data_IF_014106901659
#
_entry.id   IF_014106901659
#
_cell.length_a   1.000
_cell.length_b   1.000
_cell.length_c   1.000
_cell.angle_alpha   90.00
_cell.angle_beta   90.00
_cell.angle_gamma   90.00
#
_symmetry.space_group_name_H-M   'P 1'
#
loop_
_entity.id
_entity.type
_entity.pdbx_description
1 polymer ?
#
# COMPACT_ATOMS: atom_id res chain seq x y z
N UNK A 1 -43.04 -24.63 -33.38
CA UNK A 1 -41.71 -23.13 -33.30
C UNK A 1 -42.38 -22.93 -31.93
N UNK A 2 -42.55 -23.52 -30.97
CA UNK A 2 -42.61 -23.41 -29.70
C UNK A 2 -42.03 -23.95 -28.11
N UNK A 3 -40.75 -24.31 -28.73
CA UNK A 3 -39.59 -25.28 -27.16
C UNK A 3 -38.53 -24.10 -26.92
N UNK A 4 -38.16 -23.27 -27.95
CA UNK A 4 -36.91 -21.88 -27.66
C UNK A 4 -37.57 -21.33 -26.75
N UNK A 5 -37.90 -21.08 -26.16
CA UNK A 5 -38.78 -19.95 -25.42
C UNK A 5 -38.88 -20.31 -23.80
N UNK A 6 -38.68 -21.46 -23.66
CA UNK A 6 -38.93 -21.71 -22.09
C UNK A 6 -37.38 -22.22 -21.34
N UNK A 7 -36.53 -22.60 -22.70
CA UNK A 7 -34.97 -22.74 -21.88
C UNK A 7 -34.46 -21.68 -21.57
N UNK A 8 -34.83 -20.49 -22.07
CA UNK A 8 -34.38 -19.16 -22.08
C UNK A 8 -34.89 -18.40 -20.67
N UNK A 9 -35.73 -19.00 -20.24
CA UNK A 9 -36.17 -18.68 -18.87
C UNK A 9 -35.64 -19.07 -17.93
N UNK A 10 -35.45 -20.61 -17.93
CA UNK A 10 -34.48 -20.95 -17.06
C UNK A 10 -33.41 -21.07 -17.10
N UNK A 11 -32.40 -20.61 -17.86
CA UNK A 11 -31.13 -20.24 -17.65
C UNK A 11 -31.28 -18.33 -17.45
N UNK A 12 -31.74 -17.79 -17.44
CA UNK A 12 -32.07 -16.85 -16.78
C UNK A 12 -32.65 -16.71 -15.24
N UNK A 13 -32.42 -17.81 -14.55
CA UNK A 13 -33.48 -17.28 -13.04
C UNK A 13 -31.95 -18.71 -12.32
N UNK A 14 -31.02 -19.36 -13.16
CA UNK A 14 -29.82 -19.69 -12.58
C UNK A 14 -28.66 -18.89 -12.33
N UNK A 15 -28.90 -17.54 -13.57
CA UNK A 15 -27.79 -16.56 -12.82
C UNK A 15 -28.12 -15.74 -11.69
N UNK A 16 -29.00 -15.94 -11.26
CA UNK A 16 -29.58 -14.91 -10.37
C UNK A 16 -29.55 -16.01 -8.70
N UNK A 17 -29.17 -16.97 -8.93
CA UNK A 17 -29.73 -17.34 -7.83
C UNK A 17 -28.06 -18.23 -7.18
N UNK A 18 -26.59 -17.15 -7.55
CA UNK A 18 -25.18 -17.33 -6.98
C UNK A 18 -25.28 -16.30 -5.81
N UNK A 19 -26.22 -15.76 -5.12
CA UNK A 19 -25.66 -15.32 -4.35
C UNK A 19 -25.40 -16.11 -2.82
N UNK A 20 -24.30 -16.49 -3.27
CA UNK A 20 -23.69 -17.37 -1.22
C UNK A 20 -23.88 -16.47 -0.45
N UNK A 21 -24.94 -16.41 0.07
CA UNK A 21 -25.79 -15.52 1.42
C UNK A 21 -24.99 -16.19 2.26
N UNK A 22 -23.26 -15.44 1.92
CA UNK A 22 -22.23 -15.55 3.10
C UNK A 22 -22.77 -14.69 4.14
N UNK A 23 -22.99 -16.05 4.81
CA UNK A 23 -23.82 -15.24 6.74
C UNK A 23 -22.84 -14.47 7.08
N UNK A 24 -22.98 -13.19 7.10
CA UNK A 24 -22.21 -12.40 7.88
C UNK A 24 -22.06 -12.58 9.36
N UNK A 25 -20.29 -12.62 9.32
CA UNK A 25 -19.81 -12.95 10.71
C UNK A 25 -19.97 -12.17 11.53
N UNK A 26 -19.32 -12.37 12.65
CA UNK A 26 -19.42 -11.35 13.59
C UNK A 26 -18.24 -10.21 13.43
N UNK A 27 -17.59 -10.56 13.12
CA UNK A 27 -16.30 -10.00 12.16
C UNK A 27 -16.37 -9.00 10.89
N UNK A 28 -17.10 -9.31 9.68
CA UNK A 28 -17.55 -8.62 8.98
C UNK A 28 -18.71 -7.78 9.55
N UNK A 29 -19.36 -7.99 10.10
CA UNK A 29 -20.76 -7.19 10.66
C UNK A 29 -19.49 -5.77 11.16
N UNK A 30 -18.62 -6.15 12.25
CA UNK A 30 -17.57 -5.14 12.84
C UNK A 30 -17.60 -4.12 12.28
N UNK A 31 -16.29 -5.08 10.83
CA UNK A 31 -16.13 -4.12 10.14
C UNK A 31 -16.47 -3.10 9.48
N UNK A 32 -18.27 -3.59 9.11
CA UNK A 32 -18.92 -2.83 8.14
C UNK A 32 -19.64 -1.88 9.26
N UNK A 33 -19.34 -1.62 10.34
CA UNK A 33 -20.17 -0.97 11.35
C UNK A 33 -18.64 0.57 11.93
N UNK A 34 -17.39 -0.13 11.85
CA UNK A 34 -16.38 0.59 12.23
C UNK A 34 -15.20 1.08 11.49
N UNK A 35 -15.67 0.34 9.94
CA UNK A 35 -14.48 1.08 8.94
C UNK A 35 -15.00 2.12 8.39
N UNK A 36 -14.10 3.09 8.23
CA UNK A 36 -14.35 4.50 7.55
C UNK A 36 -14.24 4.48 5.98
N UNK A 37 -15.34 4.54 5.42
CA UNK A 37 -15.48 4.94 4.01
C UNK A 37 -14.55 5.77 3.26
N UNK A 38 -14.16 5.20 2.08
CA UNK A 38 -13.38 6.19 1.23
C UNK A 38 -14.18 6.48 -0.08
N UNK A 39 -14.71 7.64 -0.21
CA UNK A 39 -15.51 8.14 -1.41
C UNK A 39 -14.67 8.90 -3.00
N UNK A 40 -13.91 8.67 -2.89
CA UNK A 40 -13.12 9.11 -4.05
C UNK A 40 -12.12 8.36 -4.11
N UNK A 41 -11.23 7.63 -5.63
CA UNK A 41 -10.17 7.89 -6.06
C UNK A 41 -9.48 8.55 -6.91
N UNK A 42 -9.88 9.78 -7.36
CA UNK A 42 -9.99 10.44 -7.68
C UNK A 42 -9.00 11.90 -6.92
N UNK A 43 -7.63 11.52 -7.70
CA UNK A 43 -6.28 12.51 -7.21
C UNK A 43 -6.70 14.23 -6.59
N UNK A 44 -7.64 14.79 -7.22
CA UNK A 44 -8.25 16.37 -7.13
C UNK A 44 -9.41 16.22 -6.06
N UNK A 45 -9.74 14.81 -5.46
CA UNK A 45 -10.79 15.44 -5.08
C UNK A 45 -10.52 15.94 -2.98
N UNK A 46 -11.47 16.48 -3.04
CA UNK A 46 -11.51 16.78 -1.31
C UNK A 46 -11.09 15.54 -0.28
N UNK A 47 -10.44 16.07 0.18
CA UNK A 47 -9.75 14.91 1.23
C UNK A 47 -10.41 14.52 2.89
N UNK A 48 -11.73 14.76 2.50
CA UNK A 48 -12.49 15.13 4.31
C UNK A 48 -12.45 13.35 4.92
N UNK A 49 -12.47 12.30 3.75
CA UNK A 49 -13.13 11.56 3.39
C UNK A 49 -11.48 10.55 4.35
N UNK A 50 -10.65 11.05 4.19
CA UNK A 50 -9.30 10.75 5.19
C UNK A 50 -8.55 11.34 6.22
N UNK A 51 -9.94 12.58 6.98
CA UNK A 51 -9.54 12.90 8.10
C UNK A 51 -9.46 12.12 9.31
N UNK A 52 -10.24 10.86 9.35
CA UNK A 52 -10.20 9.66 10.41
C UNK A 52 -8.76 9.49 10.43
N UNK A 53 -7.91 9.29 9.42
CA UNK A 53 -6.67 9.23 9.67
C UNK A 53 -5.70 9.83 10.26
N UNK A 54 -5.94 11.33 10.44
CA UNK A 54 -5.36 11.94 10.98
C UNK A 54 -5.15 11.65 13.11
N UNK A 55 -5.97 10.64 13.27
CA UNK A 55 -5.53 10.69 14.90
C UNK A 55 -4.64 9.60 14.73
N UNK A 56 -4.85 8.48 13.56
CA UNK A 56 -3.80 7.26 13.66
C UNK A 56 -2.13 8.11 13.45
N UNK A 57 -2.56 9.02 12.55
CA UNK A 57 -0.90 9.77 12.30
C UNK A 57 -0.47 10.46 12.57
N UNK A 58 -1.09 11.22 13.46
CA UNK A 58 -0.65 12.77 14.64
C UNK A 58 0.76 13.04 14.71
N UNK A 59 1.32 11.56 15.72
CA UNK A 59 2.34 11.89 16.17
C UNK A 59 3.20 10.82 15.21
N UNK A 60 2.97 10.37 14.50
CA UNK A 60 4.10 9.68 13.70
C UNK A 60 5.05 10.82 13.05
N UNK A 61 6.17 10.05 13.14
CA UNK A 61 7.41 10.99 12.25
C UNK A 61 7.36 10.16 10.49
N UNK A 62 7.44 8.94 10.77
CA UNK A 62 6.79 8.18 9.65
C UNK A 62 5.77 6.92 9.44
N UNK A 63 4.80 7.41 8.24
CA UNK A 63 4.02 6.71 7.81
C UNK A 63 4.58 6.32 6.72
N UNK A 64 4.01 4.82 6.69
CA UNK A 64 4.35 3.48 5.38
C UNK A 64 3.40 3.43 5.04
N UNK A 65 2.75 3.43 3.80
CA UNK A 65 2.17 2.97 2.62
C UNK A 65 2.11 1.81 2.42
N UNK A 66 2.20 0.33 2.67
CA UNK A 66 2.64 -0.99 1.96
C UNK A 66 1.65 -1.39 1.22
N UNK A 67 1.27 -1.32 -0.28
CA UNK A 67 1.25 -1.85 -1.72
C UNK A 67 0.91 -3.29 -1.54
N UNK A 68 0.03 -4.37 -1.48
CA UNK A 68 0.08 -5.69 -1.55
C UNK A 68 0.24 -6.18 -2.72
N UNK A 69 0.18 -5.26 -4.00
CA UNK A 69 0.68 -5.05 -5.15
C UNK A 69 0.65 -4.01 -5.98
N UNK A 70 2.42 -4.01 -6.88
CA UNK A 70 2.62 -2.34 -7.00
C UNK A 70 2.12 -1.68 -8.64
N UNK A 71 1.19 -2.54 -9.40
CA UNK A 71 0.23 -2.52 -10.26
C UNK A 71 -0.94 -2.25 -10.05
N UNK A 72 -1.74 -2.28 -9.29
CA UNK A 72 -3.32 -1.94 -9.02
C UNK A 72 -3.03 -0.46 -8.83
N UNK A 73 -4.07 0.25 -9.86
CA UNK A 73 -4.38 1.78 -10.11
C UNK A 73 -4.70 1.95 -8.90
N UNK A 74 -5.79 1.34 -8.37
CA UNK A 74 -6.67 2.14 -6.80
C UNK A 74 -5.75 2.01 -5.68
N UNK A 75 -4.81 1.38 -5.41
CA UNK A 75 -3.76 1.42 -4.45
C UNK A 75 -3.01 2.57 -4.53
N UNK A 76 -2.65 2.65 -6.06
CA UNK A 76 -1.79 4.04 -6.40
C UNK A 76 -2.34 5.08 -6.28
N UNK A 77 -3.63 5.30 -6.71
CA UNK A 77 -4.42 6.32 -6.88
C UNK A 77 -4.69 7.04 -4.95
N UNK A 78 -4.98 5.54 -4.19
CA UNK A 78 -5.22 5.84 -2.86
C UNK A 78 -3.87 6.23 -2.28
N UNK A 79 -2.83 6.15 -2.74
CA UNK A 79 -1.48 6.09 -2.17
C UNK A 79 -1.31 7.74 -2.65
N UNK A 80 -1.55 8.15 -3.82
CA UNK A 80 -1.40 9.93 -3.91
C UNK A 80 -2.80 10.28 -2.96
N UNK A 81 -3.63 9.87 -2.62
CA UNK A 81 -4.61 11.09 -1.89
C UNK A 81 -3.75 10.98 -0.12
N UNK A 82 -3.40 10.12 0.04
CA UNK A 82 -2.80 9.87 1.20
C UNK A 82 -1.54 10.58 0.99
N UNK A 83 -0.62 10.84 0.18
CA UNK A 83 0.81 11.29 0.07
C UNK A 83 0.01 13.26 0.33
N UNK A 84 -1.28 13.47 -0.30
CA UNK A 84 -2.04 14.50 -0.34
C UNK A 84 -2.29 14.90 1.04
N UNK A 85 -2.84 14.04 1.91
CA UNK A 85 -3.38 14.36 2.89
C UNK A 85 -2.24 14.67 3.81
N UNK A 86 -1.36 13.73 3.92
CA UNK A 86 -0.19 13.88 4.89
C UNK A 86 0.73 15.04 5.04
N UNK A 87 0.65 15.41 3.76
CA UNK A 87 1.40 16.81 3.02
C UNK A 87 0.65 18.19 3.78
N UNK A 88 -0.16 17.93 2.97
CA UNK A 88 -1.34 19.52 3.04
C UNK A 88 -2.19 19.29 4.66
N UNK A 89 -1.93 18.24 5.47
CA UNK A 89 -2.79 18.58 6.61
C UNK A 89 -2.04 18.34 7.69
N UNK A 90 -1.14 17.17 7.61
CA UNK A 90 -0.18 16.43 8.81
C UNK A 90 0.89 17.16 8.75
N UNK A 91 1.38 17.80 7.67
CA UNK A 91 3.05 18.43 7.94
C UNK A 91 3.90 17.53 7.33
N UNK A 92 3.55 16.66 6.47
CA UNK A 92 4.41 15.55 6.04
C UNK A 92 5.31 16.28 5.28
N UNK A 93 6.89 16.23 4.86
CA UNK A 93 7.65 16.98 3.89
C UNK A 93 8.90 16.21 3.01
N UNK A 94 8.76 14.22 3.41
CA UNK A 94 9.31 14.14 2.47
C UNK A 94 8.69 12.76 2.26
N UNK A 95 8.78 12.47 0.84
CA UNK A 95 8.05 10.79 0.07
C UNK A 95 9.55 10.04 -0.50
N UNK A 96 9.37 9.09 0.70
CA UNK A 96 10.51 7.92 0.16
C UNK A 96 9.79 6.96 -0.61
N UNK A 97 10.18 6.63 -1.95
CA UNK A 97 9.91 5.74 -2.84
C UNK A 97 10.52 4.39 -2.75
N UNK A 98 10.12 3.24 -2.50
CA UNK A 98 11.00 1.65 -2.36
C UNK A 98 11.65 2.34 -3.87
N UNK A 99 12.75 1.28 -3.93
CA UNK A 99 13.53 0.40 -4.40
C UNK A 99 14.47 1.29 -5.95
N UNK A 100 14.76 2.43 -6.04
CA UNK A 100 15.19 3.59 -6.82
C UNK A 100 15.66 4.64 -5.81
N UNK A 101 16.62 5.79 -5.79
CA UNK A 101 17.32 6.80 -5.62
C UNK A 101 16.25 7.57 -6.26
N UNK A 102 15.18 9.05 -5.88
CA UNK A 102 14.67 9.59 -6.62
C UNK A 102 15.75 10.95 -7.34
N UNK A 103 16.87 11.05 -6.43
CA UNK A 103 17.91 12.04 -6.97
C UNK A 103 18.73 11.22 -8.04
N UNK A 104 18.89 10.20 -8.13
CA UNK A 104 19.93 9.24 -9.22
C UNK A 104 18.84 9.63 -10.54
N UNK A 105 17.39 9.34 -10.01
CA UNK A 105 16.41 9.49 -11.26
C UNK A 105 16.03 10.84 -11.87
N UNK A 106 16.30 11.62 -11.06
CA UNK A 106 16.43 13.19 -11.22
C UNK A 106 15.15 13.73 -10.68
N UNK A 107 14.04 13.08 -10.22
CA UNK A 107 12.69 13.27 -9.88
C UNK A 107 13.18 15.01 -8.97
N UNK A 108 13.80 14.76 -7.59
CA UNK A 108 13.60 15.30 -6.74
C UNK A 108 13.61 17.02 -7.19
N UNK A 109 15.00 17.06 -8.21
CA UNK A 109 15.64 18.27 -8.75
C UNK A 109 14.16 19.03 -9.59
N UNK A 110 13.53 17.71 -10.69
CA UNK A 110 12.05 18.20 -11.29
C UNK A 110 11.03 19.22 -10.28
N UNK A 111 10.91 18.39 -8.92
CA UNK A 111 9.71 18.37 -8.00
C UNK A 111 10.33 19.99 -7.44
N UNK A 112 11.41 20.28 -7.12
CA UNK A 112 12.14 21.52 -6.83
C UNK A 112 12.19 22.65 -7.99
N UNK A 113 12.81 22.67 -8.54
CA UNK A 113 13.21 23.55 -10.48
C UNK A 113 12.54 23.31 -11.27
N UNK A 114 11.89 22.17 -11.56
CA UNK A 114 10.56 22.05 -13.38
C UNK A 114 12.31 21.34 -14.21
N UNK A 115 13.15 21.56 -13.85
CA UNK A 115 14.20 20.85 -14.84
C UNK A 115 14.22 19.23 -15.06
N UNK A 116 13.80 18.97 -16.34
CA UNK A 116 14.06 17.72 -17.08
C UNK A 116 12.22 17.45 -17.46
N UNK A 117 11.92 16.20 -18.07
CA UNK A 117 10.42 15.75 -18.36
C UNK A 117 10.43 14.26 -17.47
N UNK A 118 9.36 14.28 -16.26
CA UNK A 118 9.18 13.70 -15.55
C UNK A 118 8.45 12.35 -16.06
N UNK A 119 8.30 12.61 -17.33
CA UNK A 119 7.88 11.22 -18.10
C UNK A 119 9.07 10.34 -18.36
N UNK A 120 10.14 10.83 -19.25
CA UNK A 120 11.55 10.74 -19.40
C UNK A 120 12.49 9.87 -18.09
N UNK A 121 12.31 11.16 -17.35
CA UNK A 121 13.14 10.51 -16.39
C UNK A 121 12.89 8.79 -15.29
N UNK A 122 11.26 8.99 -15.36
CA UNK A 122 10.79 7.84 -14.85
C UNK A 122 10.88 6.33 -15.55
N UNK A 123 10.73 6.82 -17.32
CA UNK A 123 12.07 5.29 -17.73
C UNK A 123 13.03 5.03 -17.58
N UNK A 124 13.80 5.87 -16.61
CA UNK A 124 15.12 5.03 -16.19
C UNK A 124 14.99 4.55 -14.82
N UNK A 125 13.73 4.43 -14.21
CA UNK A 125 13.24 4.18 -12.93
C UNK A 125 13.18 2.81 -13.01
N UNK A 126 13.14 1.74 -11.74
CA UNK A 126 12.30 1.11 -12.03
C UNK A 126 10.99 0.79 -12.31
N UNK A 127 10.84 -0.34 -13.19
CA UNK A 127 9.34 -1.00 -13.63
C UNK A 127 8.18 -0.40 -13.10
N UNK A 128 7.90 -0.55 -11.50
CA UNK A 128 6.74 -0.65 -10.72
C UNK A 128 6.66 1.07 -10.35
N UNK A 129 7.87 1.98 -10.94
CA UNK A 129 7.58 3.35 -10.65
C UNK A 129 6.96 3.91 -12.14
N UNK A 130 6.96 3.60 -13.30
CA UNK A 130 6.96 3.54 -15.09
C UNK A 130 5.03 3.54 -14.94
N UNK A 131 4.51 4.68 -14.26
CA UNK A 131 3.31 4.19 -13.98
C UNK A 131 2.53 6.07 -13.99
N UNK A 132 1.65 6.04 -15.12
CA UNK A 132 0.63 7.91 -14.80
C UNK A 132 0.72 8.14 -13.46
N UNK A 133 0.09 7.09 -12.13
CA UNK A 133 -0.05 7.43 -11.19
C UNK A 133 0.74 7.65 -10.75
N UNK A 134 2.21 7.57 -10.10
CA UNK A 134 3.04 7.80 -10.22
C UNK A 134 3.47 9.29 -10.85
N UNK A 135 3.90 9.09 -12.03
CA UNK A 135 3.78 10.40 -12.92
C UNK A 135 2.84 11.46 -12.29
N UNK A 136 1.47 11.22 -11.96
CA UNK A 136 0.28 12.13 -11.67
C UNK A 136 0.78 12.69 -9.99
N UNK A 137 1.53 11.74 -9.31
CA UNK A 137 2.20 12.58 -7.54
C UNK A 137 3.21 13.35 -7.93
N UNK A 138 4.15 12.45 -8.99
CA UNK A 138 5.71 13.75 -9.33
C UNK A 138 4.95 15.23 -9.47
N UNK A 139 3.75 14.99 -10.27
CA UNK A 139 3.35 16.54 -11.16
C UNK A 139 2.32 17.01 -10.08
N UNK A 140 1.85 16.85 -9.00
CA UNK A 140 1.14 16.94 -7.84
C UNK A 140 2.54 17.38 -7.12
N UNK A 141 3.50 17.27 -6.66
CA UNK A 141 4.58 17.90 -5.69
C UNK A 141 4.96 18.98 -6.06
N UNK A 142 5.51 19.05 -7.89
CA UNK A 142 5.43 19.98 -8.32
C UNK A 142 4.99 21.04 -8.49
N UNK A 143 3.78 21.21 -8.36
CA UNK A 143 2.82 21.74 -8.65
C UNK A 143 2.63 22.37 -6.93
N UNK A 144 2.87 21.56 -5.62
CA UNK A 144 2.29 22.10 -4.57
C UNK A 144 3.62 22.89 -3.96
N UNK A 145 5.25 22.44 -4.81
CA UNK A 145 6.42 23.81 -4.21
C UNK A 145 6.39 24.73 -5.54
N UNK A 146 5.16 24.75 -6.34
CA UNK A 146 5.41 26.28 -6.74
C UNK A 146 4.87 27.60 -6.39
N UNK A 147 4.04 26.73 -4.87
CA UNK A 147 3.13 27.65 -4.67
C UNK A 147 3.64 28.19 -3.14
N UNK A 148 4.96 27.02 -2.82
CA UNK A 148 5.45 27.51 -1.25
C UNK A 148 6.95 26.51 -1.83
N UNK A 149 8.02 27.90 -1.74
CA UNK A 149 9.16 27.60 -1.82
C UNK A 149 9.73 27.70 -0.54
N UNK A 150 9.19 28.52 0.19
CA UNK A 150 10.03 27.82 1.65
C UNK A 150 9.76 26.89 2.44
N UNK A 151 8.62 26.20 1.92
CA UNK A 151 8.02 24.99 2.74
C UNK A 151 7.48 23.77 1.72
N UNK A 152 8.81 23.36 0.88
CA UNK A 152 8.51 22.61 -0.12
C UNK A 152 8.42 20.98 0.53
N UNK A 153 7.70 20.52 -0.49
CA UNK A 153 8.18 18.72 -0.28
C UNK A 153 8.98 18.22 -1.37
N UNK A 154 9.69 17.25 -0.49
CA UNK A 154 10.77 16.42 -1.54
C UNK A 154 10.87 15.11 -1.55
N UNK A 155 11.84 13.89 -2.13
CA UNK A 155 12.34 12.83 -2.20
C UNK A 155 12.97 12.73 -1.31
N UNK A 156 13.09 11.83 -0.46
CA UNK A 156 14.03 11.24 0.34
C UNK A 156 15.55 11.06 -0.85
N UNK A 157 16.40 10.84 -0.23
CA UNK A 157 17.87 10.75 -0.76
C UNK A 157 18.00 12.16 -1.21
N UNK A 158 17.21 13.63 -1.71
CA UNK A 158 17.92 14.33 -2.24
C UNK A 158 18.86 15.60 -1.50
N UNK A 159 18.85 15.31 -0.41
CA UNK A 159 20.29 16.04 0.62
C UNK A 159 21.78 15.97 0.63
N UNK A 160 21.73 17.46 0.47
CA UNK A 160 23.48 17.29 -0.16
C UNK A 160 24.42 16.87 0.26
N UNK A 161 24.46 16.83 1.36
CA UNK A 161 25.20 16.44 2.73
C UNK A 161 24.94 14.76 3.24
N UNK A 162 23.87 13.83 2.04
CA UNK A 162 24.10 12.77 2.61
C UNK A 162 24.69 11.81 1.65
N UNK A 163 25.32 12.35 0.73
CA UNK A 163 26.42 11.69 -0.42
C UNK A 163 27.12 10.71 0.91
N UNK A 164 27.54 9.64 0.60
CA UNK A 164 28.18 8.70 1.66
C UNK A 164 28.69 7.98 0.70
N UNK A 165 29.30 6.59 1.15
CA UNK A 165 30.38 5.81 0.39
C UNK A 165 29.05 4.84 -0.32
N UNK A 166 29.03 4.47 -1.76
CA UNK A 166 28.09 3.61 -2.15
C UNK A 166 28.39 2.51 -1.24
N UNK A 167 26.73 1.94 -1.47
CA UNK A 167 26.38 0.94 -0.64
C UNK A 167 26.94 0.01 -1.31
N UNK A 168 27.61 -1.04 -0.48
CA UNK A 168 27.60 -2.65 -0.36
C UNK A 168 26.98 -3.30 -1.29
N UNK A 169 26.46 -3.80 -2.19
CA UNK A 169 25.36 -4.44 -3.00
C UNK A 169 25.05 -5.73 -2.59
N UNK A 170 23.72 -5.39 -1.93
CA UNK A 170 22.75 -5.92 -0.76
C UNK A 170 23.46 -7.52 -1.50
N UNK A 171 23.51 -8.54 -0.54
CA UNK A 171 23.92 -9.75 -0.47
C UNK A 171 22.26 -10.79 -0.61
N UNK A 172 21.14 -10.25 -0.07
CA UNK A 172 20.14 -10.96 -0.41
C UNK A 172 18.67 -9.89 0.28
N UNK A 173 17.77 -10.40 0.22
CA UNK A 173 16.55 -9.60 0.53
C UNK A 173 16.27 -9.03 2.08
N UNK A 174 17.32 -9.80 3.44
CA UNK A 174 17.45 -9.45 4.04
C UNK A 174 18.03 -8.18 4.73
N UNK A 175 18.89 -8.02 3.67
CA UNK A 175 20.25 -6.78 3.60
C UNK A 175 19.36 -5.77 3.00
N UNK A 176 18.76 -5.75 1.83
CA UNK A 176 17.67 -4.42 1.29
C UNK A 176 16.74 -4.00 2.40
N UNK A 177 16.48 -5.19 3.08
CA UNK A 177 15.36 -4.81 4.22
C UNK A 177 15.94 -3.86 5.07
N UNK A 178 17.38 -4.15 5.46
CA UNK A 178 18.15 -3.26 6.41
C UNK A 178 18.59 -1.84 5.85
N UNK A 179 18.78 -2.28 4.60
CA UNK A 179 19.12 -0.39 4.08
C UNK A 179 18.34 0.34 3.70
N UNK A 180 16.52 -0.41 3.08
CA UNK A 180 15.45 0.87 3.65
C UNK A 180 15.04 1.16 4.77
N UNK A 181 15.54 0.48 6.00
CA UNK A 181 15.23 1.00 7.20
C UNK A 181 16.36 2.39 7.51
N UNK A 182 17.29 1.63 7.55
CA UNK A 182 19.03 2.51 7.61
C UNK A 182 18.16 3.76 6.74
N UNK A 183 18.19 3.89 5.66
CA UNK A 183 17.99 4.86 4.80
C UNK A 183 17.27 6.05 4.87
N UNK A 184 15.80 5.51 5.56
CA UNK A 184 15.00 6.06 5.80
C UNK A 184 14.96 6.78 7.47
N UNK A 185 15.37 5.88 8.52
CA UNK A 185 16.76 6.57 9.57
C UNK A 185 17.08 7.72 9.82
N UNK A 186 18.19 7.21 8.91
CA UNK A 186 19.14 8.32 8.94
C UNK A 186 18.70 9.55 8.07
N UNK A 187 17.54 9.53 6.91
CA UNK A 187 17.32 10.40 6.68
C UNK A 187 16.14 11.37 7.42
N UNK A 188 15.51 10.96 8.08
CA UNK A 188 14.61 11.44 9.42
C UNK A 188 15.48 12.14 9.86
N UNK A 189 16.81 11.64 10.74
CA UNK A 189 17.68 11.84 11.98
C UNK A 189 18.18 13.48 11.61
N UNK A 190 18.69 13.48 10.05
CA UNK A 190 19.18 14.61 9.67
C UNK A 190 18.31 15.47 9.03
N UNK A 191 17.17 15.23 8.57
CA UNK A 191 16.22 16.03 8.46
C UNK A 191 15.13 16.79 9.62
N UNK A 192 15.22 16.00 10.48
CA UNK A 192 13.72 16.07 11.26
C UNK A 192 12.30 16.17 10.57
N UNK A 193 12.22 15.78 8.86
CA UNK A 193 10.71 15.94 8.39
C UNK A 193 10.17 14.47 9.08
N UNK A 194 8.96 14.69 8.58
CA UNK A 194 8.09 14.12 8.77
C UNK A 194 7.78 13.41 7.63
N UNK A 195 8.24 11.70 7.29
CA UNK A 195 8.49 11.23 6.45
C UNK A 195 6.85 9.90 5.68
N UNK A 196 6.83 10.27 4.52
CA UNK A 196 5.57 9.30 4.01
C UNK A 196 6.81 8.48 2.91
N UNK A 197 6.77 6.92 3.68
CA UNK A 197 7.32 6.31 3.04
C UNK A 197 6.06 5.07 2.23
N UNK A 198 6.24 5.10 0.93
CA UNK A 198 5.46 4.29 -0.34
C UNK A 198 6.40 3.35 -0.32
N UNK A 199 5.49 2.18 -0.59
CA UNK A 199 6.43 0.93 -0.20
C UNK A 199 5.71 -0.58 -0.58
N UNK A 200 6.03 -1.56 -0.63
CA UNK A 200 5.13 -2.76 -0.58
C UNK A 200 4.56 -3.44 0.64
N UNK A 201 4.16 -4.20 0.34
CA UNK A 201 3.32 -4.52 1.71
C UNK A 201 4.23 -5.40 2.90
N UNK A 202 5.01 -5.96 1.79
CA UNK A 202 6.24 -7.14 2.93
C UNK A 202 6.88 -5.96 3.29
N UNK A 203 7.39 -5.14 2.60
CA UNK A 203 8.55 -4.27 3.40
C UNK A 203 8.25 -3.48 4.14
N UNK A 204 6.63 -3.09 4.60
CA UNK A 204 6.29 -1.74 5.30
C UNK A 204 5.83 -2.15 6.65
N UNK A 205 5.32 -3.49 6.75
CA UNK A 205 4.96 -4.65 7.50
C UNK A 205 5.40 -4.82 9.17
N UNK A 206 5.11 -4.62 10.41
CA UNK A 206 5.85 -4.93 10.91
C UNK A 206 6.38 -6.55 11.76
N UNK A 207 6.95 -6.98 10.67
CA UNK A 207 7.59 -8.53 10.97
C UNK A 207 8.79 -8.94 11.80
N UNK A 208 8.88 -9.25 12.71
CA UNK A 208 10.05 -10.01 13.52
C UNK A 208 9.96 -11.61 13.71
N UNK A 209 9.99 -12.18 13.14
CA UNK A 209 10.17 -12.62 11.37
C UNK A 209 9.32 -12.66 10.72
N UNK A 210 9.36 -11.83 9.48
CA UNK A 210 7.90 -12.02 8.61
C UNK A 210 8.84 -13.31 7.56
N UNK A 211 7.27 -13.76 6.49
CA UNK A 211 7.70 -15.23 5.84
C UNK A 211 7.27 -14.08 4.13
N UNK A 212 7.77 -14.40 3.28
CA UNK A 212 7.15 -14.68 2.17
C UNK A 212 7.60 -14.81 0.81
N UNK A 213 6.49 -15.51 -0.06
CA UNK A 213 6.17 -16.38 -0.95
C UNK A 213 5.85 -15.97 -2.07
N UNK A 214 5.98 -16.43 -3.32
CA UNK A 214 6.48 -17.74 -3.86
C UNK A 214 7.94 -18.05 -3.76
N UNK A 215 9.07 -17.58 -3.19
CA UNK A 215 10.38 -18.14 -3.07
C UNK A 215 10.67 -19.55 -2.94
N UNK A 216 11.62 -20.35 -3.30
CA UNK A 216 11.30 -21.71 -2.73
C UNK A 216 12.35 -21.94 -2.29
N UNK A 217 12.40 -22.20 -1.09
CA UNK A 217 12.13 -22.23 0.07
C UNK A 217 11.64 -20.97 0.08
N UNK A 218 9.94 -20.54 0.81
CA UNK A 218 9.54 -19.01 1.60
C UNK A 218 11.03 -18.92 2.04
N UNK A 219 10.95 -17.34 2.30
CA UNK A 219 12.15 -16.57 2.58
C UNK A 219 11.54 -15.51 3.97
N UNK A 220 12.20 -16.16 4.96
CA UNK A 220 11.85 -15.96 6.22
C UNK A 220 12.25 -14.82 6.73
N UNK A 221 12.86 -13.97 7.24
CA UNK A 221 13.89 -12.73 8.06
C UNK A 221 12.94 -11.20 8.40
N UNK A 222 13.76 -10.80 9.51
CA UNK A 222 13.76 -9.43 9.70
C UNK A 222 13.05 -8.75 8.31
N UNK A 223 12.49 -7.44 8.55
CA UNK A 223 12.20 -6.43 7.66
C UNK A 223 11.86 -4.99 7.86
N UNK A 224 12.00 -4.11 7.06
CA UNK A 224 12.24 -3.01 6.78
C UNK A 224 11.08 -2.23 8.35
N UNK A 225 9.95 -2.78 7.78
CA UNK A 225 9.29 -2.03 9.01
C UNK A 225 9.28 -2.45 10.05
N UNK A 226 9.77 -3.64 10.43
CA UNK A 226 10.05 -3.95 11.82
C UNK A 226 11.34 -3.42 12.23
N UNK A 227 12.07 -3.06 11.72
CA UNK A 227 13.58 -2.09 12.27
C UNK A 227 13.19 -0.46 12.44
N UNK A 228 12.22 0.04 11.52
CA UNK A 228 11.49 0.88 11.71
C UNK A 228 10.94 1.29 12.72
N UNK A 229 9.75 0.18 13.34
CA UNK A 229 9.26 0.50 14.36
C UNK A 229 10.33 0.10 16.10
N UNK A 230 10.97 -0.66 15.80
CA UNK A 230 12.02 -0.57 16.80
C UNK A 230 12.77 0.50 17.18
N UNK A 231 13.40 1.76 15.89
CA UNK A 231 13.78 2.52 15.88
C UNK A 231 12.45 3.51 16.66
N UNK A 232 11.64 4.40 15.65
CA UNK A 232 10.67 5.17 16.18
C UNK A 232 9.50 4.84 17.13
N UNK A 233 9.35 3.59 17.66
CA UNK A 233 8.08 2.98 17.98
C UNK A 233 6.86 3.60 17.90
N UNK A 234 5.90 3.98 18.56
CA UNK A 234 4.57 4.51 17.96
C UNK A 234 4.80 5.57 16.83
N UNK A 235 5.83 6.17 17.30
CA UNK A 235 5.97 7.45 15.65
C UNK A 235 6.34 6.71 14.20
N UNK A 236 6.60 5.31 14.38
CA UNK A 236 6.17 5.00 13.11
C UNK A 236 4.85 4.02 13.12
N UNK A 237 3.93 4.47 12.31
CA UNK A 237 2.64 3.82 11.80
C UNK A 237 2.79 2.99 10.16
N UNK A 238 2.39 1.44 9.85
CA UNK A 238 1.99 1.08 9.19
C UNK A 238 0.78 0.75 8.71
N UNK A 239 0.19 1.34 7.33
CA UNK A 239 -1.10 1.26 6.51
C UNK A 239 -0.98 0.31 5.66
N UNK A 240 -0.93 -0.96 5.83
CA UNK A 240 -1.36 -2.04 5.10
C UNK A 240 -2.38 -1.60 3.71
N UNK A 241 -2.09 -1.50 2.72
CA UNK A 241 -2.99 -1.42 1.42
C UNK A 241 -3.41 -2.59 1.11
N UNK A 242 -4.38 -3.21 0.66
CA UNK A 242 -5.06 -4.89 0.78
C UNK A 242 -6.08 -4.86 -0.13
N UNK A 243 -6.51 -5.80 -1.02
CA UNK A 243 -7.10 -5.71 -2.05
C UNK A 243 -7.44 -7.53 -1.89
N UNK A 244 -8.77 -7.46 -2.49
CA UNK A 244 -9.24 -8.89 -2.48
C UNK A 244 -9.40 -9.33 -3.92
N UNK A 245 -9.68 -9.02 -5.39
CA UNK A 245 -9.63 -9.59 -6.29
C UNK A 245 -9.60 -8.24 -7.92
N UNK A 246 -9.24 -8.60 -8.95
CA UNK A 246 -9.63 -7.98 -9.79
C UNK A 246 -8.51 -7.74 -10.98
N UNK A 247 -7.46 -7.10 -11.17
CA UNK A 247 -6.66 -7.37 -12.61
C UNK A 247 -5.52 -6.45 -12.26
N UNK A 248 -4.50 -6.59 -12.46
CA UNK A 248 -2.92 -6.45 -12.15
C UNK A 248 -1.80 -7.02 -13.00
N UNK A 249 -1.08 -7.06 -14.12
CA UNK A 249 -1.84 -6.72 -15.38
C UNK A 249 -2.78 -8.13 -16.01
N UNK A 250 -2.41 -8.95 -15.08
CA UNK A 250 -3.41 -10.19 -15.39
C UNK A 250 -4.62 -10.01 -14.50
N UNK A 251 -5.34 -11.20 -14.49
CA UNK A 251 -6.60 -11.26 -14.20
C UNK A 251 -6.62 -12.20 -12.51
N UNK A 252 -6.88 -11.41 -11.44
CA UNK A 252 -5.83 -12.04 -9.97
C UNK A 252 -7.25 -12.47 -9.15
N UNK A 253 -7.44 -13.92 -9.16
CA UNK A 253 -8.88 -14.36 -8.77
C UNK A 253 -8.82 -13.57 -7.03
N UNK A 254 -10.23 -13.78 -6.46
CA UNK A 254 -10.34 -14.02 -5.14
C UNK A 254 -9.45 -14.54 -4.08
N UNK A 255 -9.34 -14.22 -3.02
CA UNK A 255 -7.91 -14.60 -2.14
C UNK A 255 -8.57 -16.10 -1.52
N UNK A 256 -7.73 -17.32 -1.56
CA UNK A 256 -8.14 -18.21 -0.35
C UNK A 256 -9.12 -17.91 0.88
N UNK A 257 -9.61 -18.37 1.73
CA UNK A 257 -10.58 -18.65 2.64
C UNK A 257 -9.24 -18.32 3.98
N UNK A 258 -8.09 -18.81 4.16
CA UNK A 258 -7.84 -18.92 5.18
C UNK A 258 -6.83 -17.48 4.89
N UNK A 259 -6.53 -16.37 4.03
CA UNK A 259 -6.43 -15.09 3.88
C UNK A 259 -7.10 -14.14 4.61
N UNK A 260 -6.58 -13.16 5.65
CA UNK A 260 -6.99 -11.91 6.17
C UNK A 260 -7.80 -11.18 4.81
N UNK A 261 -7.54 -11.20 3.61
CA UNK A 261 -7.90 -10.44 2.64
C UNK A 261 -9.44 -10.98 2.31
N UNK A 262 -9.68 -12.27 2.13
CA UNK A 262 -10.79 -12.76 1.72
C UNK A 262 -11.99 -12.00 2.90
N UNK A 263 -11.56 -12.16 4.02
CA UNK A 263 -12.74 -11.71 5.49
C UNK A 263 -12.65 -10.20 4.80
N UNK A 264 -11.59 -10.00 4.60
CA UNK A 264 -11.74 -8.11 4.71
C UNK A 264 -12.88 -7.93 3.35
N UNK A 265 -12.75 -8.47 2.02
CA UNK A 265 -13.47 -8.14 0.50
C UNK A 265 -14.86 -8.75 1.20
N UNK A 266 -15.32 -9.82 2.09
CA UNK A 266 -16.46 -10.05 2.18
C UNK A 266 -17.53 -9.26 2.52
N UNK A 267 -17.11 -7.91 3.20
CA UNK A 267 -17.98 -7.04 3.70
C UNK A 267 -18.45 -6.39 2.73
N UNK A 268 -19.93 -5.52 2.63
CA UNK A 268 -20.57 -4.93 1.98
C UNK A 268 -19.82 -3.36 1.50
N UNK A 269 -18.34 -2.94 2.06
CA UNK A 269 -17.82 -1.92 1.59
C UNK A 269 -16.74 -2.02 0.30
N UNK A 270 -16.75 -1.11 -0.57
CA UNK A 270 -15.77 -1.53 -1.64
C UNK A 270 -14.38 -0.42 -1.10
N UNK A 271 -14.48 0.46 -0.68
CA UNK A 271 -13.18 0.49 -0.50
C UNK A 271 -13.18 1.49 1.15
N UNK A 272 -12.83 1.16 1.48
CA UNK A 272 -12.39 1.67 3.58
C UNK A 272 -10.89 1.56 4.02
N UNK A 273 -10.96 2.66 5.17
CA UNK A 273 -9.58 2.25 5.96
C UNK A 273 -10.36 1.93 7.58
N UNK A 274 -9.48 0.69 7.94
CA UNK A 274 -10.03 -0.10 9.09
C UNK A 274 -8.73 0.40 9.88
N UNK A 275 -8.85 1.12 11.38
CA UNK A 275 -8.31 0.69 12.36
C UNK A 275 -7.82 0.24 13.51
N UNK A 276 -6.66 -0.69 13.33
CA UNK A 276 -6.65 -1.76 13.89
C UNK A 276 -6.52 -1.99 15.42
N UNK A 277 -6.53 -0.71 15.91
CA UNK A 277 -6.58 -0.15 17.50
C UNK A 277 -7.50 -0.07 17.92
N UNK A 278 -8.63 0.01 17.74
CA UNK A 278 -9.96 0.52 17.72
C UNK A 278 -10.34 -0.29 18.86
N UNK A 279 -11.11 -0.43 19.40
CA UNK A 279 -11.65 -1.41 20.85
C UNK A 279 -12.66 -2.37 19.54
N UNK A 280 -12.53 -3.53 20.14
CA UNK A 280 -13.46 -4.61 19.37
C UNK A 280 -13.87 -5.66 20.35
N UNK A 281 -15.17 -6.26 19.48
CA UNK A 281 -15.08 -7.47 20.54
C UNK A 281 -14.38 -8.27 20.75
N UNK A 282 -14.55 -9.47 21.58
CA UNK A 282 -13.73 -10.70 21.67
C UNK A 282 -13.14 -11.29 20.40
N UNK A 283 -14.37 -11.37 19.43
CA UNK A 283 -14.73 -12.51 18.29
C UNK A 283 -13.65 -11.72 17.17
N UNK A 284 -13.59 -10.21 17.16
CA UNK A 284 -12.94 -9.52 16.22
C UNK A 284 -11.43 -9.31 16.90
N UNK A 285 -10.97 -9.03 17.86
CA UNK A 285 -9.78 -9.09 18.65
C UNK A 285 -8.83 -10.59 18.41
N UNK A 286 -9.69 -11.82 18.30
CA UNK A 286 -9.21 -13.02 18.47
C UNK A 286 -8.80 -13.21 16.67
N UNK A 287 -9.67 -12.68 15.84
CA UNK A 287 -8.98 -12.34 14.33
C UNK A 287 -8.26 -11.39 14.02
N UNK A 288 -8.37 -10.63 14.62
CA UNK A 288 -7.40 -9.65 14.23
C UNK A 288 -5.73 -10.39 15.06
N UNK A 289 -5.74 -10.63 15.80
CA UNK A 289 -4.56 -10.98 16.66
C UNK A 289 -4.17 -12.26 16.10
N UNK A 290 -4.61 -13.22 15.56
CA UNK A 290 -4.15 -14.51 14.99
C UNK A 290 -3.83 -14.69 13.81
N UNK A 291 -2.42 -15.55 13.87
CA UNK A 291 -1.52 -15.47 12.63
C UNK A 291 -2.29 -15.82 11.60
N UNK A 292 -1.88 -15.27 10.15
CA UNK A 292 -2.96 -15.72 9.30
C UNK A 292 -1.85 -15.44 7.60
N UNK A 293 -2.75 -15.02 6.61
CA UNK A 293 -1.66 -14.51 5.50
C UNK A 293 -2.34 -13.32 4.98
N UNK A 294 -1.50 -12.81 4.02
CA UNK A 294 -2.16 -11.79 3.51
C UNK A 294 -1.67 -11.86 2.49
N UNK A 295 -2.14 -11.08 1.06
CA UNK A 295 -1.81 -11.26 -0.65
C UNK A 295 -0.53 -10.56 -0.16
N UNK A 296 0.14 -11.11 -0.92
CA UNK A 296 1.26 -9.91 -1.26
C UNK A 296 2.20 -10.49 -2.78
N UNK A 297 1.71 -10.36 -3.55
CA UNK A 297 1.84 -10.49 -5.60
C UNK A 297 2.77 -9.06 -5.84
N UNK A 298 3.85 -9.62 -6.50
CA UNK A 298 4.74 -9.62 -6.67
C UNK A 298 5.23 -9.02 -8.59
N UNK A 299 5.86 -8.98 -9.23
CA UNK A 299 5.67 -8.73 -10.62
C UNK A 299 5.12 -9.36 -11.27
N UNK A 300 4.94 -10.93 -10.91
CA UNK A 300 4.53 -11.96 -11.78
C UNK A 300 3.21 -13.03 -10.71
N UNK A 301 2.46 -13.20 -11.16
CA UNK A 301 1.21 -13.72 -10.89
C UNK A 301 0.65 -15.01 -11.50
N UNK A 302 0.48 -16.02 -10.95
CA UNK A 302 -0.10 -17.48 -11.71
C UNK A 302 -1.40 -17.87 -10.76
N UNK A 303 -2.47 -17.41 -11.49
CA UNK A 303 -3.91 -18.26 -10.99
C UNK A 303 -3.60 -19.77 -10.55
N UNK A 304 -3.42 -20.08 -11.62
CA UNK A 304 -2.70 -21.34 -10.82
C UNK A 304 -2.50 -21.81 -9.53
N UNK A 305 -1.79 -20.71 -8.85
CA UNK A 305 -1.09 -20.84 -7.58
C UNK A 305 -1.23 -20.09 -6.88
N UNK A 306 -2.86 -19.80 -6.85
CA UNK A 306 -3.48 -18.14 -6.21
C UNK A 306 -2.58 -18.03 -4.57
N UNK A 307 -2.60 -19.07 -4.31
CA UNK A 307 -2.73 -19.41 -3.01
C UNK A 307 -1.10 -18.96 -2.08
N UNK A 308 -0.17 -19.27 -3.10
CA UNK A 308 1.26 -19.00 -3.31
C UNK A 308 2.11 -17.83 -3.11
N UNK A 309 1.25 -16.72 -3.63
CA UNK A 309 1.18 -15.27 -3.49
C UNK A 309 0.92 -14.55 -1.75
N UNK A 310 1.95 -14.40 -0.83
CA UNK A 310 1.52 -14.13 0.45
C UNK A 310 2.62 -13.70 1.19
N UNK A 311 2.37 -12.98 2.18
CA UNK A 311 2.92 -12.80 3.29
C UNK A 311 2.41 -13.44 4.40
N UNK A 312 3.65 -13.91 5.24
CA UNK A 312 2.68 -14.85 7.08
C UNK A 312 3.59 -14.26 7.94
N UNK A 313 3.84 -15.16 9.15
CA UNK A 313 4.46 -14.89 10.27
C UNK A 313 4.17 -13.88 11.56
N UNK A 314 2.59 -13.31 11.62
CA UNK A 314 2.48 -12.64 12.33
C UNK A 314 1.17 -12.54 11.66
N UNK A 315 0.16 -11.46 12.69
CA UNK A 315 -1.33 -11.47 12.85
C UNK A 315 -1.51 -9.54 11.89
N UNK A 316 -2.94 -9.83 11.39
CA UNK A 316 -2.99 -8.17 11.34
C UNK A 316 -2.31 -7.03 11.86
N UNK A 317 -2.38 -6.99 13.71
CA UNK A 317 -2.01 -6.11 14.51
C UNK A 317 -0.81 -6.29 14.43
N UNK A 318 0.33 -7.30 14.35
CA UNK A 318 1.46 -7.60 14.46
C UNK A 318 2.11 -6.66 13.21
N UNK A 319 1.58 -6.74 12.46
CA UNK A 319 2.15 -6.03 10.87
C UNK A 319 1.55 -4.54 10.58
N UNK A 320 0.32 -4.11 11.17
CA UNK A 320 0.01 -3.25 10.83
C UNK A 320 -0.99 -1.97 12.00
N UNK A 321 -1.05 -0.76 12.22
CA UNK A 321 -2.05 -0.07 12.73
C UNK A 321 -3.03 0.62 12.14
N UNK A 322 -3.19 -0.02 10.91
CA UNK A 322 -4.40 0.40 10.17
C UNK A 322 -4.46 -0.63 8.99
N UNK A 323 -5.48 -0.51 8.09
CA UNK A 323 -5.57 -1.09 7.10
C UNK A 323 -6.86 -0.95 5.99
N UNK A 324 -5.82 0.13 4.80
CA UNK A 324 -6.77 0.36 3.60
C UNK A 324 -7.24 -0.90 2.94
N UNK A 325 -8.15 -1.03 2.56
CA UNK A 325 -8.66 -2.00 1.97
C UNK A 325 -9.49 -1.83 0.69
N UNK A 326 -9.43 -2.35 -0.36
CA UNK A 326 -10.15 -2.53 -1.79
C UNK A 326 -10.82 -3.60 -2.54
N UNK A 327 -12.08 -3.88 -2.87
CA UNK A 327 -12.55 -4.79 -2.98
C UNK A 327 -11.99 -5.73 -4.36
N UNK A 328 -12.22 -4.31 -5.24
CA UNK A 328 -11.75 -4.79 -6.78
C UNK A 328 -10.58 -3.60 -7.25
N UNK A 329 -9.55 -4.21 -7.98
CA UNK A 329 -8.61 -3.40 -8.13
C UNK A 329 -8.46 -3.53 -9.70
N UNK A 330 -7.71 -2.48 -10.59
CA UNK A 330 -7.67 -2.44 -11.96
C UNK A 330 -5.91 -2.29 -12.08
N UNK A 331 -5.58 -2.79 -13.27
CA UNK A 331 -4.52 -2.26 -13.71
C UNK A 331 -3.95 -0.95 -14.12
N UNK A 332 -2.85 -0.79 -12.85
CA UNK A 332 -1.73 0.69 -13.53
C UNK A 332 -2.07 1.03 -15.28
N UNK A 333 -1.90 2.18 -15.22
CA UNK A 333 -1.89 2.37 -16.47
C UNK A 333 -0.09 2.83 -16.46
N UNK A 334 0.37 1.87 -17.39
CA UNK A 334 1.95 2.28 -17.84
C UNK A 334 2.30 3.30 -18.57
N UNK A 335 3.95 3.70 -18.55
CA UNK A 335 4.19 4.60 -18.86
C UNK A 335 4.76 4.20 -20.51
N UNK A 336 4.83 2.86 -20.81
CA UNK A 336 5.44 2.35 -22.02
C UNK A 336 5.50 1.04 -22.08
#
# INVERSE_FOLDING_TARGET
MTESRTESRTQSRTAAEHRTDTATTPVTRWIEQHAHRLTSLDPEAPLTDLEPLAEIVRDAKVVAMGASNRHTHELSALSHRLVRFLVEQMGFRTLALEGDEAERVGLDAYVRTGDGDPRELLADARSFWQTEEILDTVRWMRAFNRGRPDDPVRFAGAHPTLQGPSAIEPAGLADIERTLAESTIRWQERTADKIVYWGGIAHTAVGDPRTVSPPVPPLTHRNAGSYLREHFGDAFVSIGQTFHHGMAPDQILPPPPEFADSVLGDTNLDTYLLDLRAHAPEPVRTWLDTPTRTRMIGPHYDPAHNAAYYMSGGSLTDWFDAVLHVREVTAVRFLF
#
